data_IF_326257647002
#
_entry.id   IF_326257647002
#
_cell.length_a   1.000
_cell.length_b   1.000
_cell.length_c   1.000
_cell.angle_alpha   90.00
_cell.angle_beta   90.00
_cell.angle_gamma   90.00
#
_symmetry.space_group_name_H-M   'P 1'
#
loop_
_entity.id
_entity.type
_entity.pdbx_description
1 polymer ?
#
# COMPACT_ATOMS: atom_id res chain seq x y z
N UNK A 1 -6.48 5.49 3.51
CA UNK A 1 -5.90 5.50 4.89
C UNK A 1 -7.38 5.73 5.14
N UNK A 2 -7.75 7.72 5.80
CA UNK A 2 -8.63 7.73 6.71
C UNK A 2 -10.30 6.80 6.76
N UNK A 3 -10.69 6.97 5.59
CA UNK A 3 -11.62 5.79 4.76
C UNK A 3 -12.11 4.21 5.61
N UNK A 4 -10.48 3.87 5.16
CA UNK A 4 -10.38 2.51 5.69
C UNK A 4 -10.15 2.30 7.26
N UNK A 5 -9.64 3.54 7.48
CA UNK A 5 -9.41 3.34 9.29
C UNK A 5 -11.28 2.94 10.08
N UNK A 6 -12.02 3.95 8.70
CA UNK A 6 -13.43 4.06 9.71
C UNK A 6 -14.50 2.06 9.12
N UNK A 7 -13.80 1.78 8.56
CA UNK A 7 -14.09 0.65 7.42
C UNK A 7 -14.17 -1.01 8.89
N UNK A 8 -15.72 -1.34 9.21
CA UNK A 8 -15.71 -2.60 9.73
C UNK A 8 -15.23 -3.99 9.02
N UNK A 9 -15.19 -3.77 7.61
CA UNK A 9 -14.63 -4.75 6.85
C UNK A 9 -13.24 -4.95 6.10
N UNK A 10 -12.43 -3.83 6.54
CA UNK A 10 -11.49 -3.56 5.99
C UNK A 10 -10.37 -2.95 7.01
N UNK A 11 -9.01 -3.65 6.98
CA UNK A 11 -8.04 -3.16 7.95
C UNK A 11 -7.09 -3.06 7.00
N UNK A 12 -6.50 -1.25 7.37
CA UNK A 12 -5.28 -0.87 6.63
C UNK A 12 -3.86 -1.22 7.17
N UNK A 13 -3.14 -2.15 6.77
CA UNK A 13 -2.15 -3.39 7.01
C UNK A 13 -0.66 -1.99 6.71
N UNK A 14 -0.89 -1.82 5.42
CA UNK A 14 0.78 -0.99 5.10
C UNK A 14 0.12 0.13 4.51
N UNK A 15 0.57 1.41 4.34
CA UNK A 15 0.71 2.89 3.87
C UNK A 15 2.39 2.59 2.84
N UNK A 16 2.40 2.45 1.68
CA UNK A 16 3.51 2.65 0.81
C UNK A 16 3.79 3.58 -0.26
N UNK A 17 4.99 4.19 -0.07
CA UNK A 17 5.49 5.17 -1.07
C UNK A 17 6.55 5.31 -1.84
N UNK A 18 7.45 6.09 -1.93
CA UNK A 18 8.46 6.28 -3.02
C UNK A 18 9.82 7.30 -2.21
N UNK A 19 8.69 8.62 -1.63
CA UNK A 19 9.71 9.33 -0.58
C UNK A 19 9.30 9.23 0.74
N UNK A 20 10.43 9.09 1.69
CA UNK A 20 10.47 9.02 2.82
C UNK A 20 9.87 9.34 3.35
N UNK A 21 9.55 11.35 3.63
CA UNK A 21 9.76 12.58 4.06
C UNK A 21 8.08 13.14 3.75
N UNK A 22 7.37 11.79 2.59
CA UNK A 22 5.92 11.88 2.67
C UNK A 22 5.27 12.23 3.66
N UNK A 23 4.24 13.11 2.88
CA UNK A 23 3.34 13.34 4.77
C UNK A 23 2.09 12.56 4.95
N UNK A 24 1.90 11.39 3.41
CA UNK A 24 1.01 10.34 3.82
C UNK A 24 1.86 9.66 4.57
N UNK A 25 3.14 8.94 4.28
CA UNK A 25 3.82 8.11 5.36
C UNK A 25 4.03 8.46 6.39
N UNK A 26 4.09 9.74 6.89
CA UNK A 26 4.16 10.69 8.10
C UNK A 26 3.27 10.06 8.70
N UNK A 27 2.18 10.58 8.44
CA UNK A 27 0.52 10.74 8.93
C UNK A 27 0.31 9.23 9.32
N UNK A 28 0.47 7.83 8.29
CA UNK A 28 0.30 6.58 8.77
C UNK A 28 1.42 6.08 9.97
N UNK A 29 2.25 6.44 9.91
CA UNK A 29 3.31 5.93 10.86
C UNK A 29 2.71 6.88 12.03
N UNK A 30 2.77 7.82 12.19
CA UNK A 30 1.93 8.46 13.50
C UNK A 30 0.56 7.70 14.22
N UNK A 31 0.00 6.83 13.23
CA UNK A 31 -0.74 6.00 13.51
C UNK A 31 -1.28 4.83 13.50
N UNK A 32 0.43 4.66 13.62
CA UNK A 32 0.79 3.00 14.04
C UNK A 32 0.50 2.05 12.77
N UNK A 33 0.59 2.19 11.89
CA UNK A 33 0.59 1.40 10.42
C UNK A 33 1.87 1.53 10.08
N UNK A 34 1.93 0.02 9.63
CA UNK A 34 3.75 -0.20 9.15
C UNK A 34 3.46 0.78 7.54
N UNK A 35 5.03 1.33 7.39
CA UNK A 35 5.18 2.06 6.03
C UNK A 35 6.22 1.41 5.69
N UNK A 36 6.21 1.95 4.35
CA UNK A 36 7.89 1.59 3.37
C UNK A 36 7.54 2.94 2.38
N UNK A 37 8.81 3.22 2.19
CA UNK A 37 9.23 4.09 1.22
C UNK A 37 10.07 3.53 -0.08
N UNK A 38 10.16 2.27 -0.04
CA UNK A 38 11.01 1.19 -0.90
C UNK A 38 9.94 0.77 -1.82
N UNK A 39 8.68 1.41 -2.33
CA UNK A 39 8.30 0.98 -3.10
C UNK A 39 7.16 -0.10 -3.10
N UNK A 40 6.97 -0.62 -4.37
CA UNK A 40 6.10 -2.14 -4.80
C UNK A 40 7.00 -3.23 -4.54
N UNK A 41 8.73 -2.77 -4.65
CA UNK A 41 9.43 -4.13 -4.22
C UNK A 41 9.25 -4.46 -3.08
N UNK A 42 9.69 -3.78 -2.41
CA UNK A 42 9.35 -4.34 -0.43
C UNK A 42 7.48 -4.87 -0.12
N UNK A 43 6.78 -4.08 -0.90
CA UNK A 43 5.39 -4.69 -0.28
C UNK A 43 5.09 -5.88 -1.04
N UNK A 44 5.63 -6.77 -2.02
CA UNK A 44 5.44 -7.98 -2.93
C UNK A 44 5.93 -9.04 -1.69
N UNK A 45 7.26 -8.28 -0.79
CA UNK A 45 8.16 -9.20 0.04
C UNK A 45 7.04 -9.42 1.15
N UNK A 46 6.19 -8.91 1.55
CA UNK A 46 5.30 -8.89 2.42
C UNK A 46 3.59 -9.58 1.75
N UNK A 47 3.92 -9.74 0.49
CA UNK A 47 2.86 -10.33 -0.02
C UNK A 47 1.51 -11.33 0.86
N UNK A 48 1.96 -12.14 1.59
CA UNK A 48 1.13 -12.64 2.25
C UNK A 48 0.22 -12.05 3.28
N UNK A 49 0.80 -10.93 4.08
CA UNK A 49 -0.05 -9.80 5.18
C UNK A 49 -1.11 -8.96 4.21
N UNK A 50 -1.20 -9.04 3.29
CA UNK A 50 -2.89 -8.23 2.68
C UNK A 50 -3.13 -9.24 1.63
N UNK A 51 -4.54 -8.75 1.41
CA UNK A 51 -5.12 -9.53 0.10
C UNK A 51 -6.15 -8.38 -0.63
N UNK A 52 -5.65 -7.25 -0.58
CA UNK A 52 -6.59 -6.36 -1.11
C UNK A 52 -5.22 -5.06 -1.49
N UNK A 53 -5.14 -4.44 -2.67
CA UNK A 53 -4.35 -2.87 -3.16
C UNK A 53 -5.31 -1.80 -3.45
N UNK A 54 -5.61 -0.87 -2.61
CA UNK A 54 -5.61 0.56 -3.14
C UNK A 54 -4.68 1.47 -4.04
N UNK A 55 -4.76 1.14 -5.22
CA UNK A 55 -3.45 2.33 -5.83
C UNK A 55 -3.79 2.98 -6.13
N UNK A 56 -3.32 4.43 -5.78
CA UNK A 56 -3.34 5.73 -5.73
C UNK A 56 -2.22 6.46 -6.50
N UNK A 57 -1.66 5.73 -7.07
CA UNK A 57 0.12 6.21 -7.89
C UNK A 57 -0.48 7.52 -8.75
N UNK A 58 0.42 6.99 -10.13
CA UNK A 58 0.21 7.57 -11.29
C UNK A 58 -0.53 6.34 -12.11
N UNK A 59 -1.14 6.62 -13.37
CA UNK A 59 -1.95 5.43 -14.20
C UNK A 59 -0.24 4.71 -14.79
N UNK A 60 0.63 5.36 -14.76
CA UNK A 60 1.80 4.46 -15.63
C UNK A 60 2.37 3.24 -14.39
N UNK A 61 2.42 3.98 -13.08
CA UNK A 61 2.65 3.31 -12.01
C UNK A 61 2.05 2.14 -12.01
N UNK A 62 0.57 2.22 -12.12
CA UNK A 62 -0.29 1.49 -11.87
C UNK A 62 -0.16 0.20 -12.65
N UNK A 63 0.21 0.48 -14.16
CA UNK A 63 0.12 -0.82 -15.12
C UNK A 63 1.21 -1.59 -14.52
N UNK A 64 2.36 -1.19 -13.94
CA UNK A 64 3.66 -2.02 -13.33
C UNK A 64 2.97 -2.60 -12.25
N UNK A 65 2.22 -2.09 -11.29
CA UNK A 65 1.87 -2.78 -10.12
C UNK A 65 0.91 -3.53 -10.19
N UNK A 66 -0.11 -3.31 -11.41
CA UNK A 66 -1.23 -4.42 -11.35
C UNK A 66 -0.62 -5.83 -11.92
N UNK A 67 0.31 -5.80 -12.96
CA UNK A 67 1.03 -7.09 -13.16
C UNK A 67 2.12 -8.09 -12.18
N UNK A 68 2.30 -7.10 -11.33
CA UNK A 68 3.12 -7.45 -10.08
C UNK A 68 2.01 -8.78 -9.38
N UNK A 69 1.21 -7.47 -9.20
CA UNK A 69 -0.04 -7.55 -7.43
C UNK A 69 -0.81 -9.13 -8.21
N UNK A 70 -1.30 -8.93 -9.06
CA UNK A 70 -1.69 -10.14 -10.04
C UNK A 70 -0.86 -11.01 -10.25
N UNK A 71 0.02 -11.23 -10.24
CA UNK A 71 1.15 -12.39 -10.35
C UNK A 71 1.65 -12.86 -8.64
N UNK A 72 1.31 -12.25 -7.76
CA UNK A 72 1.24 -12.39 -6.58
C UNK A 72 -0.17 -12.82 -6.17
N UNK A 73 -0.93 -13.00 -6.87
CA UNK A 73 -2.76 -13.32 -6.57
C UNK A 73 -3.34 -12.20 -5.77
N UNK A 74 -3.23 -10.66 -5.57
CA UNK A 74 -3.76 -9.50 -5.03
C UNK A 74 -4.70 -9.03 -5.84
N UNK A 75 -5.67 -8.47 -5.28
CA UNK A 75 -6.78 -7.79 -6.02
C UNK A 75 -6.44 -6.42 -6.05
N UNK A 76 -6.50 -5.54 -6.95
CA UNK A 76 -5.72 -3.84 -6.87
C UNK A 76 -6.42 -3.28 -8.19
#
# INVERSE_FOLDING_TARGET
>A
MYKIRRSEVLELTWMVGIVAESEGLRRARALGYRTTHRGIEELLEHAAEFELVFDATTARAHRRHAELLAAAGKVV
#
